data_IF_170986144467
#
_entry.id   IF_170986144467
#
_cell.length_a   1.000
_cell.length_b   1.000
_cell.length_c   1.000
_cell.angle_alpha   90.00
_cell.angle_beta   90.00
_cell.angle_gamma   90.00
#
_symmetry.space_group_name_H-M   'P 1'
#
loop_
_entity.id
_entity.type
_entity.pdbx_description
1 polymer ?
#
# COMPACT_ATOMS: atom_id res chain seq x y z
N UNK A 1 -15.09 -17.04 -3.44
CA UNK A 1 -14.76 -15.24 -4.09
C UNK A 1 -15.76 -14.80 -3.96
N UNK A 2 -15.88 -13.66 -4.16
CA UNK A 2 -16.72 -12.41 -4.25
C UNK A 2 -16.83 -11.96 -5.71
N UNK A 3 -17.34 -12.46 -6.65
CA UNK A 3 -17.60 -11.62 -8.00
C UNK A 3 -17.24 -10.05 -8.34
N UNK A 4 -17.79 -9.54 -7.24
CA UNK A 4 -17.55 -8.09 -7.19
C UNK A 4 -16.31 -7.60 -7.05
N UNK A 5 -15.45 -8.38 -6.85
CA UNK A 5 -13.94 -8.22 -6.45
C UNK A 5 -12.83 -8.61 -7.48
N UNK A 6 -13.19 -8.65 -8.52
CA UNK A 6 -12.55 -9.63 -9.61
C UNK A 6 -12.95 -8.70 -10.73
N UNK A 7 -12.40 -7.95 -11.76
CA UNK A 7 -12.52 -7.79 -13.03
C UNK A 7 -11.53 -7.85 -14.30
N UNK A 8 -11.51 -7.01 -15.22
CA UNK A 8 -9.68 -6.63 -16.03
C UNK A 8 -9.98 -5.78 -16.63
N UNK A 9 -8.63 -4.73 -16.92
CA UNK A 9 -8.04 -4.22 -16.99
C UNK A 9 -7.17 -4.10 -17.99
N UNK A 10 -7.87 -3.24 -19.84
CA UNK A 10 -7.07 -3.95 -20.74
C UNK A 10 -6.42 -5.32 -20.40
N UNK A 11 -5.08 -5.71 -20.57
CA UNK A 11 -4.68 -7.02 -20.69
C UNK A 11 -4.49 -7.74 -19.23
N UNK A 12 -4.46 -7.33 -18.31
CA UNK A 12 -5.15 -7.51 -16.95
C UNK A 12 -6.16 -8.15 -16.11
N UNK A 13 -6.04 -9.20 -15.18
CA UNK A 13 -7.14 -9.19 -15.22
C UNK A 13 -6.64 -8.83 -13.19
N UNK A 14 -7.84 -8.40 -12.77
CA UNK A 14 -7.42 -7.78 -11.24
C UNK A 14 -8.44 -8.81 -9.95
N UNK A 15 -7.52 -8.94 -8.84
CA UNK A 15 -9.04 -9.30 -7.97
C UNK A 15 -8.45 -8.49 -6.53
N UNK A 16 -9.23 -7.57 -6.18
CA UNK A 16 -9.26 -7.06 -4.23
C UNK A 16 -9.07 -8.18 -3.45
N UNK A 17 -8.67 -8.16 -2.32
CA UNK A 17 -8.42 -8.64 -1.15
C UNK A 17 -8.10 -8.19 -0.05
N UNK A 18 -8.83 -7.83 1.32
CA UNK A 18 -7.89 -7.21 2.16
C UNK A 18 -7.64 -5.74 1.62
N UNK A 19 -6.60 -5.53 1.83
CA UNK A 19 -5.80 -4.22 1.53
C UNK A 19 -4.34 -4.07 0.54
N UNK A 20 -4.91 -4.92 -0.33
CA UNK A 20 -4.04 -5.50 -1.34
C UNK A 20 -5.28 -5.62 -3.16
N UNK A 21 -4.54 -5.52 -4.06
CA UNK A 21 -5.44 -5.76 -5.39
C UNK A 21 -4.21 -6.38 -6.00
N UNK A 22 -4.19 -7.67 -6.27
CA UNK A 22 -3.63 -8.61 -7.45
C UNK A 22 -3.61 -8.73 -8.81
N UNK A 23 -2.88 -8.47 -9.75
CA UNK A 23 -2.65 -8.10 -11.18
C UNK A 23 -2.15 -9.68 -11.50
N UNK A 24 -2.93 -10.33 -12.50
CA UNK A 24 -2.22 -11.31 -13.94
C UNK A 24 -2.43 -10.65 -14.86
N UNK A 25 -1.34 -10.39 -15.63
CA UNK A 25 -1.27 -10.46 -17.16
C UNK A 25 -2.07 -11.41 -17.94
N UNK A 26 -2.61 -11.44 -18.78
CA UNK A 26 -3.68 -12.43 -19.33
C UNK A 26 -2.10 -13.20 -20.99
N UNK A 27 -1.75 -12.52 -21.01
CA UNK A 27 -0.97 -12.68 -21.67
C UNK A 27 0.72 -13.91 -21.79
N UNK A 28 1.44 -12.58 -20.52
CA UNK A 28 3.06 -13.12 -19.74
C UNK A 28 2.60 -13.85 -18.55
N UNK A 29 1.03 -13.93 -18.23
CA UNK A 29 0.69 -14.73 -16.89
C UNK A 29 1.69 -13.95 -15.23
N UNK A 30 2.32 -13.11 -15.92
CA UNK A 30 2.87 -11.95 -14.44
C UNK A 30 2.09 -11.80 -13.58
N UNK A 31 2.42 -11.58 -12.60
CA UNK A 31 1.70 -11.75 -11.23
C UNK A 31 2.09 -10.40 -10.75
N UNK A 32 1.65 -9.27 -10.17
CA UNK A 32 1.96 -7.82 -9.27
C UNK A 32 0.70 -8.05 -8.31
N UNK A 33 1.42 -7.57 -7.42
CA UNK A 33 0.27 -7.31 -5.98
C UNK A 33 0.74 -5.92 -5.78
N UNK A 34 -0.67 -4.93 -5.37
CA UNK A 34 -0.37 -3.63 -4.94
C UNK A 34 -1.15 -3.77 -3.49
N UNK A 35 -0.50 -3.31 -2.75
CA UNK A 35 -0.92 -2.42 -1.13
C UNK A 35 -1.87 -1.20 -1.71
N UNK A 36 -3.28 -1.30 -1.13
CA UNK A 36 -3.70 0.40 -1.50
C UNK A 36 -3.87 1.17 0.27
N UNK A 37 -2.70 0.52 1.30
CA UNK A 37 -2.95 0.99 2.68
C UNK A 37 -1.82 2.02 2.68
N UNK A 38 -0.63 2.45 1.72
CA UNK A 38 0.56 3.42 1.52
C UNK A 38 0.69 4.87 1.33
N UNK A 39 -0.69 5.72 1.10
CA UNK A 39 -1.07 6.58 0.45
C UNK A 39 -0.12 7.62 -0.24
N UNK A 40 -1.08 6.28 -1.36
CA UNK A 40 -0.05 6.70 -2.83
C UNK A 40 1.17 6.21 -2.71
N UNK A 41 2.18 5.82 -1.96
CA UNK A 41 3.28 5.28 -1.77
C UNK A 41 3.03 3.91 -2.56
N UNK A 42 3.70 3.31 -3.67
CA UNK A 42 3.62 2.17 -4.57
C UNK A 42 5.28 1.18 -3.92
N UNK A 43 4.81 -0.04 -4.07
CA UNK A 43 6.16 -0.66 -4.53
C UNK A 43 6.63 -1.02 -3.09
N UNK A 44 5.15 -1.48 -1.96
CA UNK A 44 6.00 -2.32 -1.14
C UNK A 44 5.87 -3.60 -1.26
N UNK A 45 7.04 -4.35 -1.02
CA UNK A 45 7.53 -5.56 -1.46
C UNK A 45 7.16 -6.38 -0.59
N UNK A 46 6.02 -6.77 -0.16
CA UNK A 46 5.56 -7.83 0.58
C UNK A 46 6.44 -8.71 0.86
N UNK A 47 7.10 -10.13 1.33
CA UNK A 47 7.28 -11.07 1.16
C UNK A 47 7.20 -12.20 0.30
N UNK A 48 5.36 -12.29 0.57
CA UNK A 48 5.24 -13.82 -0.27
C UNK A 48 4.94 -12.85 -1.98
N UNK A 49 4.42 -11.73 -2.04
CA UNK A 49 4.02 -11.94 -3.29
C UNK A 49 5.19 -10.96 -4.41
N UNK A 50 6.23 -10.18 -3.39
CA UNK A 50 7.98 -10.00 -4.34
C UNK A 50 8.51 -11.56 -4.92
N UNK A 51 8.61 -12.73 -3.88
CA UNK A 51 8.45 -13.63 -5.17
C UNK A 51 7.78 -14.03 -6.01
N UNK A 52 6.55 -14.35 -5.63
CA UNK A 52 5.58 -14.49 -7.06
C UNK A 52 5.94 -13.49 -8.38
N UNK A 53 5.80 -12.20 -7.84
CA UNK A 53 6.44 -11.63 -9.08
C UNK A 53 7.88 -11.96 -9.66
N UNK A 54 9.01 -12.36 -8.73
CA UNK A 54 10.07 -12.67 -9.39
C UNK A 54 10.10 -14.01 -10.16
N UNK A 55 9.09 -15.17 -9.55
CA UNK A 55 8.92 -16.45 -10.40
C UNK A 55 8.08 -16.36 -11.52
N UNK A 56 6.99 -15.30 -11.61
CA UNK A 56 5.97 -15.06 -12.45
C UNK A 56 6.70 -14.19 -13.78
N UNK A 57 7.88 -13.75 -13.66
CA UNK A 57 8.12 -12.48 -14.53
C UNK A 57 9.42 -13.62 -15.02
N UNK A 58 9.31 -14.08 -16.40
CA UNK A 58 10.00 -14.66 -17.27
C UNK A 58 11.77 -14.25 -17.44
N UNK A 59 11.63 -13.02 -17.94
CA UNK A 59 13.05 -12.41 -18.12
C UNK A 59 14.28 -12.71 -16.66
N UNK A 60 13.68 -13.15 -15.24
CA UNK A 60 14.50 -13.34 -14.19
C UNK A 60 15.10 -14.89 -14.54
N UNK A 61 14.63 -15.68 -15.21
CA UNK A 61 14.88 -16.88 -15.12
C UNK A 61 16.01 -17.27 -16.21
N UNK A 62 16.98 -18.21 -15.76
CA UNK A 62 17.14 -19.17 -14.56
C UNK A 62 17.52 -18.29 -13.28
N UNK A 63 16.82 -18.03 -11.98
CA UNK A 63 17.55 -17.25 -10.86
C UNK A 63 19.32 -18.08 -10.73
N UNK A 64 20.17 -17.32 -9.96
CA UNK A 64 20.99 -17.48 -9.84
C UNK A 64 21.03 -18.74 -8.13
N UNK A 65 20.36 -18.45 -7.93
CA UNK A 65 19.65 -18.70 -6.56
C UNK A 65 18.17 -18.88 -6.01
N UNK A 66 17.68 -20.22 -6.35
CA UNK A 66 16.57 -20.88 -6.54
C UNK A 66 15.36 -20.43 -5.01
N UNK A 67 14.32 -19.86 -5.34
CA UNK A 67 13.32 -19.63 -3.88
C UNK A 67 12.08 -20.65 -4.06
N UNK A 68 12.50 -21.13 -2.57
CA UNK A 68 11.93 -22.64 -2.29
C UNK A 68 10.82 -22.39 -1.50
N UNK A 69 11.16 -21.30 -0.63
CA UNK A 69 9.61 -21.10 0.29
C UNK A 69 9.12 -19.44 -0.13
N UNK A 70 8.17 -19.40 -1.07
CA UNK A 70 7.90 -17.27 -1.53
C UNK A 70 7.85 -17.28 -0.14
N UNK A 71 7.65 -17.22 1.11
CA UNK A 71 7.14 -15.95 2.37
C UNK A 71 8.37 -16.18 2.77
N UNK A 72 8.94 -17.23 2.97
CA UNK A 72 10.24 -17.07 4.24
C UNK A 72 11.40 -16.90 3.31
N UNK A 73 11.77 -17.27 2.14
CA UNK A 73 12.72 -16.90 1.24
C UNK A 73 12.33 -15.28 0.42
N UNK A 74 11.43 -14.92 0.80
CA UNK A 74 10.89 -13.42 0.46
C UNK A 74 11.60 -12.30 1.81
N UNK A 75 11.50 -12.96 3.14
CA UNK A 75 11.68 -12.30 3.98
C UNK A 75 13.54 -12.28 3.76
N UNK A 76 14.27 -13.28 3.58
CA UNK A 76 15.58 -12.89 3.70
C UNK A 76 15.88 -12.74 2.59
N UNK A 77 15.63 -12.25 1.29
CA UNK A 77 15.72 -11.53 0.54
C UNK A 77 15.85 -10.16 0.85
N UNK A 78 14.38 -9.62 1.32
CA UNK A 78 14.13 -8.06 2.18
C UNK A 78 15.59 -8.36 2.59
N UNK A 79 15.55 -8.82 4.29
CA UNK A 79 16.61 -8.29 4.78
C UNK A 79 17.71 -7.96 4.63
N UNK A 80 17.87 -9.00 3.82
CA UNK A 80 19.43 -8.65 2.93
C UNK A 80 19.21 -7.46 2.40
N UNK A 81 18.75 -7.42 1.31
CA UNK A 81 18.41 -5.95 0.91
C UNK A 81 18.04 -4.35 1.52
N UNK A 82 17.92 -4.96 2.80
CA UNK A 82 17.66 -4.01 3.77
C UNK A 82 19.33 -3.31 4.50
N UNK A 83 20.08 -4.59 4.50
CA UNK A 83 20.99 -4.59 5.23
C UNK A 83 22.15 -4.09 4.26
N UNK A 84 21.79 -4.52 2.98
CA UNK A 84 22.86 -3.66 1.66
C UNK A 84 22.27 -1.81 1.15
N UNK A 85 21.16 -1.53 2.18
CA UNK A 85 21.23 -0.08 2.17
C UNK A 85 20.44 -0.29 0.83
N UNK A 86 19.82 -1.44 0.02
CA UNK A 86 18.70 -1.28 -1.24
C UNK A 86 17.63 -1.02 -1.10
N UNK A 87 17.04 -1.92 0.07
CA UNK A 87 15.48 -1.14 0.53
C UNK A 87 15.62 -0.98 2.04
N UNK A 88 14.10 0.22 2.07
CA UNK A 88 13.75 0.65 3.60
C UNK A 88 12.48 0.34 4.12
N UNK A 89 12.43 0.77 5.28
CA UNK A 89 11.23 0.44 5.62
C UNK A 89 10.74 1.75 5.66
N UNK A 90 8.97 1.76 5.24
CA UNK A 90 8.01 3.12 5.64
C UNK A 90 7.02 3.02 6.13
N UNK A 91 6.31 3.49 7.21
CA UNK A 91 5.28 3.83 7.43
C UNK A 91 4.10 3.91 6.42
N UNK A 92 2.75 3.07 7.42
CA UNK A 92 1.62 3.00 6.10
C UNK A 92 0.40 3.76 7.10
N UNK A 93 -0.36 4.09 5.99
CA UNK A 93 -1.63 5.11 6.72
C UNK A 93 -2.64 4.21 7.99
N UNK A 94 -1.98 3.12 8.15
CA UNK A 94 -2.49 2.23 9.44
C UNK A 94 -2.03 2.16 10.30
N UNK A 95 -2.09 1.82 11.54
CA UNK A 95 -1.47 1.76 12.98
C UNK A 95 -0.74 0.60 13.01
N UNK A 96 0.49 0.38 13.02
CA UNK A 96 1.47 -0.60 12.99
C UNK A 96 1.67 -1.45 12.02
N UNK A 97 1.72 -1.01 11.13
CA UNK A 97 1.76 -2.05 9.79
C UNK A 97 2.61 -0.62 9.19
N UNK A 98 3.58 -1.25 8.37
CA UNK A 98 5.05 -0.85 7.86
C UNK A 98 5.15 -1.96 6.64
N UNK A 99 5.76 -1.06 5.94
CA UNK A 99 6.31 -1.74 4.13
C UNK A 99 7.78 -1.63 3.93
N UNK A 100 7.97 -2.19 3.45
CA UNK A 100 9.32 -2.50 2.63
C UNK A 100 9.29 -1.85 1.47
N UNK A 101 10.32 -0.77 1.22
CA UNK A 101 10.38 -0.17 -0.73
C UNK A 101 12.15 -0.09 -0.82
N UNK A 102 11.74 -0.12 -2.43
CA UNK A 102 13.61 0.48 -2.74
C UNK A 102 13.57 1.83 -2.86
N UNK A 103 14.49 2.20 -2.00
CA UNK A 103 15.65 2.95 -1.83
C UNK A 103 15.78 4.33 -2.94
N UNK A 104 15.93 3.59 -3.77
CA UNK A 104 16.57 4.49 -5.56
C UNK A 104 14.83 4.38 -6.04
N UNK A 105 13.76 5.11 -5.41
CA UNK A 105 12.77 5.42 -6.06
C UNK A 105 12.28 7.30 -5.88
N UNK A 106 11.29 7.81 -6.58
CA UNK A 106 10.96 9.21 -6.52
C UNK A 106 9.64 8.81 -5.04
N UNK A 107 9.96 9.49 -3.78
CA UNK A 107 9.87 9.39 -2.64
C UNK A 107 8.67 10.02 -2.63
N UNK A 108 7.56 10.12 -2.20
CA UNK A 108 5.74 10.73 -1.97
C UNK A 108 6.33 10.94 -0.78
N UNK A 109 5.69 12.46 -0.68
CA UNK A 109 5.53 12.48 1.33
C UNK A 109 4.00 11.62 1.96
N UNK A 110 4.53 10.94 2.29
CA UNK A 110 3.20 10.02 3.40
C UNK A 110 2.77 10.80 4.46
N UNK A 111 1.48 11.08 4.88
CA UNK A 111 1.02 11.63 6.43
C UNK A 111 0.78 10.32 7.06
N UNK A 112 1.62 10.11 8.30
CA UNK A 112 1.15 8.85 9.08
C UNK A 112 -0.39 8.60 9.48
N UNK A 113 -0.48 7.54 10.18
CA UNK A 113 -1.72 6.82 10.76
C UNK A 113 -1.62 8.23 11.85
N UNK A 114 -0.98 8.26 12.59
CA UNK A 114 -1.38 9.09 13.75
C UNK A 114 -1.04 10.90 12.96
N UNK A 115 -0.88 11.46 12.00
CA UNK A 115 -0.80 12.72 10.93
C UNK A 115 -2.17 12.91 10.59
N UNK A 116 -2.52 11.73 9.95
CA UNK A 116 -3.73 11.72 9.74
C UNK A 116 -4.89 12.04 10.45
N UNK A 117 -5.05 11.21 11.62
CA UNK A 117 -5.62 11.34 13.04
C UNK A 117 -5.78 12.65 13.67
N UNK A 118 -4.48 13.34 13.68
CA UNK A 118 -4.42 15.06 14.06
C UNK A 118 -5.39 15.60 13.03
N UNK A 119 -4.93 15.73 11.80
CA UNK A 119 -5.60 16.75 10.62
C UNK A 119 -6.75 16.36 10.63
N UNK A 120 -7.73 14.93 10.81
CA UNK A 120 -9.27 14.91 10.95
C UNK A 120 -10.13 15.63 12.17
N UNK A 121 -8.97 15.04 13.44
CA UNK A 121 -9.76 15.94 14.65
C UNK A 121 -9.70 17.69 14.83
N UNK A 122 -8.51 18.71 14.00
CA UNK A 122 -8.52 19.53 13.95
C UNK A 122 -9.78 20.36 12.72
N UNK A 123 -9.82 19.58 11.72
CA UNK A 123 -11.15 19.60 10.73
C UNK A 123 -12.09 19.65 11.19
N UNK A 124 -12.31 18.69 12.65
CA UNK A 124 -14.20 18.16 13.11
C UNK A 124 -14.13 19.55 14.02
N UNK A 125 -12.57 19.86 14.50
CA UNK A 125 -12.75 20.96 15.62
C UNK A 125 -13.65 22.36 15.14
N UNK A 126 -12.74 22.60 14.14
CA UNK A 126 -13.07 23.69 13.24
C UNK A 126 -14.51 23.69 12.97
N UNK A 127 -14.88 22.57 12.29
CA UNK A 127 -16.16 22.38 12.06
C UNK A 127 -17.40 22.54 12.37
N UNK A 128 -16.96 22.03 14.41
CA UNK A 128 -17.93 22.33 15.17
C UNK A 128 -18.00 23.86 16.28
N UNK A 129 -16.78 24.41 15.75
CA UNK A 129 -16.62 26.23 15.90
C UNK A 129 -17.24 26.28 14.94
N UNK A 130 -17.72 26.42 13.73
CA UNK A 130 -18.27 27.05 12.64
C UNK A 130 -20.16 26.72 13.30
N UNK A 131 -20.35 25.65 13.21
CA UNK A 131 -21.92 25.36 13.62
C UNK A 131 -22.01 26.38 14.63
N UNK A 132 -21.56 26.45 15.74
CA UNK A 132 -21.48 27.60 16.85
C UNK A 132 -21.91 28.86 16.39
N UNK A 133 -22.91 29.50 15.46
CA UNK A 133 -23.03 30.35 15.49
C UNK A 133 -24.47 31.08 15.10
N UNK A 134 -25.18 29.96 14.42
CA UNK A 134 -26.52 29.82 13.92
C UNK A 134 -27.71 30.50 14.64
N UNK A 135 -27.41 30.12 16.24
CA UNK A 135 -28.28 30.87 17.26
C UNK A 135 -27.88 32.10 17.94
N UNK A 136 -26.64 32.44 17.39
CA UNK A 136 -26.07 34.10 17.89
C UNK A 136 -26.39 35.29 17.10
N UNK A 137 -27.01 34.46 15.79
CA UNK A 137 -27.10 35.30 14.49
C UNK A 137 -29.02 35.20 14.67
N UNK A 138 -29.76 34.35 14.85
CA UNK A 138 -30.94 34.52 15.27
C UNK A 138 -31.41 35.08 16.41
N UNK A 139 -30.88 36.39 16.64
CA UNK A 139 -30.89 37.81 17.91
C UNK A 139 -32.88 37.44 18.23
N UNK A 140 -33.00 36.42 18.98
CA UNK A 140 -34.10 36.49 19.81
C UNK A 140 -34.05 38.03 20.66
N UNK A 141 -34.58 38.46 19.98
CA UNK A 141 -34.91 39.87 20.96
C UNK A 141 -36.36 39.73 21.39
N UNK A 142 -36.42 39.71 22.81
CA UNK A 142 -37.69 39.70 23.49
C UNK A 142 -38.67 41.05 23.39
#
# INVERSE_FOLDING_TARGET
MDKRQIGNVGNWKYFIHGFHCGFENNETRQIIEVPLVFGLEFGDLDPYFFTRFIKSTPNYQPLPVDIYVDYADGVRINEKMISLGKFERINSNVGNHYGIVVTDRQKVEIKSHKELESLFKEKNTQTDKQKFNFWKFMGLKK
#
